data_IF_550158937895
#
_entry.id   IF_550158937895
#
_cell.length_a   1.000
_cell.length_b   1.000
_cell.length_c   1.000
_cell.angle_alpha   90.00
_cell.angle_beta   90.00
_cell.angle_gamma   90.00
#
_symmetry.space_group_name_H-M   'P 1'
#
loop_
_entity.id
_entity.type
_entity.pdbx_description
1 polymer ?
#
# COMPACT_ATOMS: atom_id res chain seq x y z
N UNK A 1 14.79 -14.26 22.31
CA UNK A 1 14.86 -15.13 23.20
C UNK A 1 13.95 -16.74 22.94
N UNK A 2 14.35 -17.47 23.59
CA UNK A 2 14.06 -19.07 23.31
C UNK A 2 12.64 -19.17 24.60
N UNK A 3 11.48 -20.10 24.58
CA UNK A 3 10.92 -20.78 25.29
C UNK A 3 10.24 -19.86 25.98
N UNK A 4 9.10 -18.45 24.77
CA UNK A 4 8.21 -17.77 25.66
C UNK A 4 7.45 -17.81 25.37
N UNK A 5 5.76 -17.49 26.57
CA UNK A 5 5.05 -17.51 25.96
C UNK A 5 4.47 -15.33 26.11
N UNK A 6 4.02 -15.19 24.88
CA UNK A 6 3.53 -13.89 24.70
C UNK A 6 1.80 -13.83 24.82
N UNK A 7 1.27 -13.01 26.04
CA UNK A 7 0.12 -13.03 26.22
C UNK A 7 -0.33 -11.60 25.12
N UNK A 8 -1.85 -12.24 24.65
CA UNK A 8 -2.43 -11.19 23.53
C UNK A 8 -3.63 -10.70 24.51
N UNK A 9 -4.08 -9.65 24.91
CA UNK A 9 -5.62 -9.06 25.22
C UNK A 9 -6.19 -8.30 24.08
N UNK A 10 -7.34 -8.81 22.93
CA UNK A 10 -7.83 -8.00 22.16
C UNK A 10 -6.75 -7.14 21.29
N UNK A 11 -5.84 -6.04 20.70
CA UNK A 11 -5.05 -6.21 19.87
C UNK A 11 -3.46 -5.56 20.51
N UNK A 12 -3.70 -6.18 21.77
CA UNK A 12 -2.17 -5.63 22.93
C UNK A 12 -1.48 -6.44 23.41
N UNK A 13 -0.07 -6.98 22.87
CA UNK A 13 0.78 -7.63 23.78
C UNK A 13 0.53 -7.05 25.31
N UNK A 14 0.72 -7.66 26.24
CA UNK A 14 0.04 -7.99 27.83
C UNK A 14 1.54 -7.83 28.24
N UNK A 15 1.67 -9.08 28.19
CA UNK A 15 2.77 -9.74 28.80
C UNK A 15 3.86 -10.34 27.50
N UNK A 16 4.99 -11.00 28.26
CA UNK A 16 6.08 -11.79 27.83
C UNK A 16 6.89 -12.42 28.54
N UNK A 17 6.58 -13.98 28.75
CA UNK A 17 7.34 -14.05 30.06
C UNK A 17 7.91 -15.12 29.73
N UNK A 18 8.71 -15.83 30.68
CA UNK A 18 9.59 -16.86 30.52
C UNK A 18 9.14 -18.55 30.53
N UNK A 19 9.42 -19.39 29.86
CA UNK A 19 8.45 -20.51 29.67
C UNK A 19 7.07 -20.45 28.72
N UNK A 20 6.73 -21.52 29.38
CA UNK A 20 5.53 -22.15 28.34
C UNK A 20 4.00 -22.14 29.73
N UNK A 21 3.70 -20.60 30.04
CA UNK A 21 2.56 -20.64 30.98
C UNK A 21 1.47 -21.58 30.36
N UNK A 22 0.28 -21.48 31.60
CA UNK A 22 -0.80 -22.53 31.47
C UNK A 22 -2.08 -21.18 30.80
N UNK A 23 -2.82 -21.89 29.86
CA UNK A 23 -3.99 -20.96 29.63
C UNK A 23 -4.91 -21.12 30.34
N UNK A 24 -5.74 -19.96 30.47
CA UNK A 24 -6.70 -19.71 31.45
C UNK A 24 -8.17 -20.28 30.78
N UNK A 25 -9.35 -20.87 31.20
CA UNK A 25 -10.53 -21.45 30.74
C UNK A 25 -10.78 -20.92 29.78
N UNK A 26 -10.68 -19.45 29.49
CA UNK A 26 -11.63 -18.43 28.51
C UNK A 26 -10.29 -18.47 27.26
N UNK A 27 -9.12 -18.77 27.53
CA UNK A 27 -7.97 -18.29 26.92
C UNK A 27 -8.03 -19.34 25.46
N UNK A 28 -7.50 -18.78 24.19
CA UNK A 28 -7.43 -19.14 22.90
C UNK A 28 -5.70 -19.42 22.80
N UNK A 29 -5.00 -20.63 22.93
CA UNK A 29 -3.89 -21.26 22.91
C UNK A 29 -3.15 -20.84 21.61
N UNK A 30 -2.47 -20.47 20.84
CA UNK A 30 -1.86 -20.67 19.69
C UNK A 30 -0.50 -21.66 20.25
N UNK A 31 0.29 -22.79 20.00
CA UNK A 31 0.96 -23.52 19.98
C UNK A 31 2.33 -23.54 18.85
N UNK A 32 3.64 -22.58 18.97
CA UNK A 32 4.20 -21.89 18.02
C UNK A 32 5.81 -22.75 18.55
N UNK A 33 5.84 -23.60 19.64
CA UNK A 33 6.80 -24.18 20.42
C UNK A 33 8.02 -23.99 19.20
N UNK A 34 8.13 -24.90 18.10
CA UNK A 34 8.34 -25.12 16.99
C UNK A 34 8.73 -23.53 15.92
N UNK A 35 8.24 -22.60 16.07
CA UNK A 35 8.44 -21.23 15.19
C UNK A 35 9.36 -20.55 15.95
N UNK A 36 9.44 -19.61 14.96
CA UNK A 36 10.04 -18.07 15.80
C UNK A 36 8.54 -17.25 15.77
N UNK A 37 8.27 -16.26 16.32
CA UNK A 37 7.62 -15.17 16.88
C UNK A 37 7.78 -13.73 16.75
N UNK A 38 7.64 -13.21 15.95
CA UNK A 38 8.46 -11.67 15.50
C UNK A 38 7.23 -10.83 15.06
N UNK A 39 7.53 -9.42 15.34
CA UNK A 39 6.56 -8.30 15.26
C UNK A 39 6.33 -8.61 13.27
N UNK A 40 5.32 -7.90 12.79
CA UNK A 40 5.03 -8.22 11.29
C UNK A 40 5.78 -7.25 11.03
N UNK A 41 6.25 -7.77 9.51
CA UNK A 41 7.18 -7.08 8.66
C UNK A 41 7.07 -5.16 8.43
N UNK A 42 7.65 -4.17 8.08
CA UNK A 42 6.94 -2.62 7.64
C UNK A 42 7.73 -2.93 6.47
N UNK A 43 6.95 -2.75 5.10
CA UNK A 43 7.62 -2.35 3.66
C UNK A 43 7.00 -0.57 3.46
N UNK A 44 8.47 -0.44 3.23
CA UNK A 44 8.27 1.08 3.31
C UNK A 44 8.28 1.74 1.32
N UNK A 45 8.49 0.89 1.34
CA UNK A 45 7.89 1.15 -0.79
C UNK A 45 6.99 -0.17 -1.47
N UNK A 46 6.02 -0.45 -1.55
CA UNK A 46 5.30 -1.21 -2.49
C UNK A 46 4.08 -0.45 -3.30
N UNK A 47 3.90 -1.29 -4.55
CA UNK A 47 2.46 -0.95 -5.32
C UNK A 47 1.97 -1.99 -4.97
N UNK A 48 0.55 -1.97 -4.49
CA UNK A 48 -0.40 -2.84 -4.53
C UNK A 48 -1.53 -2.93 -5.35
N UNK A 49 -1.83 -1.64 -6.29
CA UNK A 49 -2.52 -2.10 -7.47
C UNK A 49 -2.00 -2.81 -8.91
N UNK A 50 -0.78 -3.46 -8.28
CA UNK A 50 -0.38 -4.06 -10.08
C UNK A 50 0.94 -4.93 -9.57
N UNK A 51 1.15 -5.84 -10.49
CA UNK A 51 2.30 -6.27 -10.39
C UNK A 51 3.39 -6.22 -11.92
N UNK A 52 4.42 -6.23 -11.26
CA UNK A 52 5.02 -6.72 -13.01
C UNK A 52 5.02 -7.52 -13.50
N UNK A 53 4.22 -7.34 -15.09
CA UNK A 53 3.92 -8.28 -15.79
C UNK A 53 4.47 -7.49 -17.21
N UNK A 54 4.91 -8.74 -18.00
CA UNK A 54 4.82 -8.02 -19.79
C UNK A 54 3.17 -7.32 -20.37
N UNK A 55 2.02 -8.01 -19.38
CA UNK A 55 0.97 -7.69 -19.82
C UNK A 55 0.60 -6.20 -19.59
N UNK A 56 1.07 -5.63 -18.33
CA UNK A 56 1.02 -4.40 -17.74
C UNK A 56 0.70 -2.69 -18.75
N UNK A 57 1.38 -3.30 -19.78
CA UNK A 57 0.92 -2.01 -20.64
C UNK A 57 -0.49 -2.31 -21.54
N UNK A 58 -1.04 -3.15 -21.57
CA UNK A 58 -2.50 -3.61 -22.05
C UNK A 58 -3.09 -3.34 -20.94
N UNK A 59 -2.94 -3.83 -19.72
CA UNK A 59 -3.96 -3.67 -18.82
C UNK A 59 -3.92 -2.23 -18.40
N UNK A 60 -3.65 -1.71 -18.82
CA UNK A 60 -3.26 0.55 -18.63
C UNK A 60 -4.23 0.86 -19.74
N UNK A 61 -4.93 0.43 -20.86
CA UNK A 61 -5.70 0.53 -21.43
C UNK A 61 -6.73 -0.21 -21.46
N UNK A 62 -7.22 -1.42 -20.36
CA UNK A 62 -8.29 -2.00 -20.82
C UNK A 62 -8.69 -2.35 -19.57
N UNK A 63 -8.32 -1.89 -18.24
CA UNK A 63 -8.86 -1.77 -17.14
C UNK A 63 -9.29 -0.50 -16.53
N UNK A 64 -10.52 -0.78 -16.26
CA UNK A 64 -11.33 0.11 -15.22
C UNK A 64 -10.93 0.89 -13.77
N UNK A 65 -10.84 1.48 -13.06
CA UNK A 65 -10.61 1.89 -11.63
C UNK A 65 -11.21 0.39 -10.95
N UNK A 66 -12.18 0.11 -11.05
CA UNK A 66 -12.93 -1.33 -10.32
C UNK A 66 -12.21 -2.60 -10.96
N UNK A 67 -11.21 -2.78 -11.71
CA UNK A 67 -10.50 -3.80 -11.74
C UNK A 67 -8.89 -3.91 -11.00
N UNK A 68 -8.75 -2.74 -10.93
CA UNK A 68 -7.29 -2.33 -9.89
C UNK A 68 -8.06 -2.54 -8.82
N UNK A 69 -8.79 -2.45 -8.26
CA UNK A 69 -9.67 -2.51 -6.73
C UNK A 69 -9.68 -3.64 -7.09
N UNK A 70 -10.14 -4.88 -7.29
CA UNK A 70 -10.56 -5.76 -7.24
C UNK A 70 -9.17 -6.74 -7.08
N UNK A 71 -8.23 -6.45 -8.08
CA UNK A 71 -6.69 -6.83 -8.15
C UNK A 71 -5.59 -6.64 -6.86
N UNK A 72 -6.49 -5.17 -6.56
CA UNK A 72 -5.18 -4.72 -5.38
C UNK A 72 -5.59 -5.54 -3.54
N UNK A 73 -7.13 -5.98 -3.88
CA UNK A 73 -7.26 -6.77 -2.72
C UNK A 73 -6.68 -7.93 -2.60
N UNK A 74 -6.54 -8.93 -3.47
CA UNK A 74 -5.26 -9.60 -3.96
C UNK A 74 -4.25 -9.34 -3.41
N UNK A 75 -3.82 -8.40 -3.96
CA UNK A 75 -2.05 -8.27 -3.45
C UNK A 75 -2.19 -7.54 -1.92
N UNK A 76 -2.87 -6.96 -1.58
CA UNK A 76 -2.93 -6.48 -0.22
C UNK A 76 -3.39 -8.02 0.49
N UNK A 77 -3.59 -9.18 0.10
CA UNK A 77 -4.14 -9.97 1.25
C UNK A 77 -2.54 -11.04 1.20
N UNK A 78 -1.97 -11.06 -0.31
CA UNK A 78 -0.69 -11.84 -0.10
C UNK A 78 0.50 -11.05 0.32
N UNK A 79 0.44 -9.87 0.67
CA UNK A 79 1.36 -8.64 1.10
C UNK A 79 1.07 -9.35 3.00
N UNK A 80 0.20 -9.42 3.13
CA UNK A 80 -0.15 -9.45 4.86
C UNK A 80 0.19 -10.86 5.12
N UNK A 81 -0.08 -11.92 4.18
CA UNK A 81 -0.07 -13.32 4.31
C UNK A 81 2.10 -14.05 4.29
N UNK A 82 2.59 -12.69 3.42
CA UNK A 82 3.87 -12.92 3.31
C UNK A 82 4.53 -12.36 4.83
N UNK A 83 3.51 -11.76 6.13
CA UNK A 83 4.03 -11.02 6.94
C UNK A 83 4.33 -9.41 6.99
N UNK A 84 3.65 -9.17 6.34
CA UNK A 84 3.87 -7.99 6.14
C UNK A 84 2.78 -6.98 6.63
N UNK A 85 2.52 -6.59 8.13
CA UNK A 85 1.36 -6.22 8.53
C UNK A 85 1.39 -4.81 8.39
N UNK A 86 2.11 -3.77 8.04
CA UNK A 86 2.11 -2.32 7.43
C UNK A 86 3.00 -2.25 6.49
N UNK A 87 2.54 -1.59 5.47
CA UNK A 87 3.16 -0.98 4.11
C UNK A 87 2.92 0.64 3.64
N UNK A 88 4.32 1.50 3.11
CA UNK A 88 3.52 2.26 2.46
C UNK A 88 4.02 2.31 1.34
N UNK A 89 2.46 2.58 0.27
CA UNK A 89 2.06 1.84 -1.07
C UNK A 89 2.65 3.41 -1.77
N UNK A 90 3.13 3.61 -2.79
CA UNK A 90 4.08 4.93 -2.81
C UNK A 90 3.47 5.54 -4.30
N UNK A 91 2.69 4.57 -4.95
CA UNK A 91 2.63 5.22 -6.23
C UNK A 91 0.86 4.11 -6.44
N UNK A 92 0.22 4.88 -7.40
CA UNK A 92 -1.26 3.97 -7.98
C UNK A 92 -2.14 4.95 -8.82
N UNK A 93 -3.38 4.58 -9.36
CA UNK A 93 -4.13 5.43 -10.02
C UNK A 93 -4.85 5.64 -8.98
N UNK A 94 -4.74 5.75 -7.82
CA UNK A 94 -5.48 6.62 -6.68
C UNK A 94 -6.85 5.56 -6.07
N UNK A 95 -6.62 4.51 -6.73
CA UNK A 95 -7.51 3.33 -5.65
C UNK A 95 -7.19 2.85 -4.57
N UNK A 96 -5.71 2.94 -4.56
CA UNK A 96 -4.83 2.69 -3.55
C UNK A 96 -5.19 3.20 -2.58
N UNK A 97 -5.93 4.33 -2.56
CA UNK A 97 -6.12 5.26 -1.30
C UNK A 97 -8.19 4.56 -0.88
N UNK A 98 -8.60 3.82 -1.82
CA UNK A 98 -9.89 3.36 -1.40
C UNK A 98 -9.63 2.14 -1.03
N UNK A 99 -8.69 1.17 -1.18
CA UNK A 99 -8.24 -0.19 -0.82
C UNK A 99 -7.71 0.63 0.61
N UNK A 100 -6.97 1.65 1.46
CA UNK A 100 -7.06 1.61 2.12
C UNK A 100 -7.67 1.67 3.18
N UNK A 101 -8.98 3.09 2.79
CA UNK A 101 -10.12 3.13 3.29
C UNK A 101 -11.30 1.86 3.34
N UNK A 102 -11.01 0.90 2.76
CA UNK A 102 -11.53 -0.43 2.66
C UNK A 102 -11.20 -1.41 4.01
N UNK A 103 -9.86 -1.45 3.96
CA UNK A 103 -8.92 -2.06 5.02
C UNK A 103 -8.99 -1.10 6.35
N UNK A 104 -9.24 -0.01 6.45
CA UNK A 104 -9.78 0.51 7.75
C UNK A 104 -11.05 0.27 8.45
N UNK A 105 -11.58 -0.01 7.11
CA UNK A 105 -13.17 -0.17 7.67
C UNK A 105 -13.77 -1.49 8.02
N UNK A 106 -13.00 -2.24 7.46
CA UNK A 106 -12.37 -3.90 7.96
C UNK A 106 -13.64 -4.36 7.02
N UNK A 107 -13.68 -3.83 5.80
CA UNK A 107 -14.46 -4.49 4.64
C UNK A 107 -13.89 -5.54 3.82
N UNK A 108 -12.57 -5.35 3.75
CA UNK A 108 -11.59 -6.52 3.24
C UNK A 108 -10.06 -6.55 4.28
N UNK A 109 -9.50 -7.48 4.05
CA UNK A 109 -7.98 -8.08 5.09
C UNK A 109 -7.11 -7.49 4.07
N UNK A 110 -6.08 -6.62 4.96
CA UNK A 110 -5.07 -6.22 4.19
C UNK A 110 -3.97 -5.78 5.73
N UNK A 111 -2.63 -5.41 5.29
CA UNK A 111 -1.64 -4.83 6.04
C UNK A 111 -2.42 -3.18 6.52
N UNK A 112 -2.20 -3.00 7.69
CA UNK A 112 -2.05 -0.86 7.63
C UNK A 112 -1.49 -0.39 6.46
N UNK A 113 -2.53 0.21 5.25
CA UNK A 113 -1.63 1.05 4.08
C UNK A 113 -1.57 2.25 4.45
N UNK A 114 -0.31 3.20 4.15
CA UNK A 114 -0.07 4.66 4.13
C UNK A 114 0.22 4.81 2.82
N UNK A 115 -0.55 5.75 1.62
CA UNK A 115 -0.47 5.59 0.62
C UNK A 115 -0.39 6.82 0.09
N UNK A 116 0.38 7.50 -0.93
CA UNK A 116 0.78 8.68 -1.56
C UNK A 116 -0.68 8.42 -2.03
N UNK A 117 -1.11 8.13 -2.93
CA UNK A 117 -2.29 7.97 -3.96
C UNK A 117 -1.29 7.70 -5.60
N UNK A 118 -1.41 9.11 -6.63
CA UNK A 118 -1.12 9.01 -7.53
C UNK A 118 0.19 10.24 -7.22
N UNK A 119 1.38 9.50 -7.78
CA UNK A 119 2.77 10.08 -7.24
C UNK A 119 3.10 11.48 -7.92
N UNK A 120 3.67 12.26 -7.92
CA UNK A 120 4.22 13.41 -8.90
C UNK A 120 5.08 13.59 -9.22
N UNK A 121 5.47 13.61 -10.78
CA UNK A 121 6.67 13.63 -11.29
C UNK A 121 6.67 14.60 -12.56
N UNK A 122 7.66 15.66 -13.36
CA UNK A 122 7.89 16.35 -13.87
C UNK A 122 7.01 15.62 -15.61
N UNK A 123 6.78 16.98 -16.39
CA UNK A 123 6.75 16.42 -18.07
C UNK A 123 7.90 15.20 -18.64
N UNK A 124 7.64 14.15 -19.00
CA UNK A 124 8.80 13.63 -19.41
C UNK A 124 9.88 12.64 -18.32
N UNK A 125 9.37 12.71 -16.95
CA UNK A 125 9.61 12.56 -15.59
C UNK A 125 9.19 10.58 -15.48
N UNK A 126 10.01 10.11 -14.45
CA UNK A 126 10.42 8.63 -14.29
C UNK A 126 8.45 8.30 -14.28
N UNK A 127 7.35 8.95 -14.06
CA UNK A 127 6.09 8.58 -13.72
C UNK A 127 5.15 9.66 -14.38
N UNK A 128 5.65 10.10 -15.54
CA UNK A 128 4.91 10.54 -16.67
C UNK A 128 4.12 9.65 -17.03
N UNK A 129 2.96 9.23 -17.10
CA UNK A 129 2.67 7.59 -17.80
C UNK A 129 2.30 8.15 -19.59
N UNK A 130 2.81 8.99 -19.61
CA UNK A 130 2.43 9.22 -20.76
C UNK A 130 3.95 9.36 -22.20
N UNK A 131 4.51 9.14 -21.42
CA UNK A 131 6.10 9.01 -22.26
C UNK A 131 6.39 8.19 -23.53
N UNK A 132 6.79 8.72 -24.71
CA UNK A 132 6.90 7.43 -25.65
C UNK A 132 5.46 6.98 -26.11
N UNK A 133 4.37 7.33 -25.57
CA UNK A 133 2.92 6.86 -26.23
C UNK A 133 2.20 8.20 -27.23
N UNK A 134 1.54 7.77 -27.73
CA UNK A 134 0.91 8.26 -28.50
C UNK A 134 -0.22 9.44 -27.92
N UNK A 135 -0.29 10.95 -27.82
CA UNK A 135 -0.90 11.77 -27.31
C UNK A 135 -2.10 11.86 -27.55
N UNK A 136 -2.76 11.14 -28.41
CA UNK A 136 -4.48 10.84 -29.02
C UNK A 136 -5.05 9.82 -28.42
N UNK A 137 -3.77 9.28 -28.03
CA UNK A 137 -4.39 7.61 -26.78
C UNK A 137 -4.14 8.30 -25.35
N UNK A 138 -3.18 8.71 -24.79
CA UNK A 138 -2.61 9.16 -23.42
C UNK A 138 -3.11 10.55 -22.69
N UNK A 139 -3.38 11.15 -23.81
CA UNK A 139 -3.18 12.35 -23.48
C UNK A 139 -2.65 13.36 -23.41
N UNK A 140 -2.77 14.27 -22.27
CA UNK A 140 -1.33 15.39 -21.79
C UNK A 140 -1.60 15.44 -20.49
N UNK A 141 -0.99 14.82 -19.18
CA UNK A 141 -1.60 14.69 -17.88
C UNK A 141 -0.91 16.00 -17.76
N UNK A 142 -1.48 16.54 -16.81
CA UNK A 142 -0.96 17.45 -15.56
C UNK A 142 -1.19 17.82 -13.91
N UNK A 143 -1.17 18.82 -13.59
CA UNK A 143 -0.90 18.47 -12.41
C UNK A 143 -2.21 17.97 -11.34
N UNK A 144 -2.83 18.03 -11.88
CA UNK A 144 -4.14 16.39 -11.31
C UNK A 144 -3.96 15.55 -11.30
N UNK A 145 -3.63 14.85 -12.61
CA UNK A 145 -2.97 13.82 -12.39
C UNK A 145 -1.63 13.46 -12.16
N UNK A 146 -0.55 14.37 -11.46
CA UNK A 146 0.79 13.83 -10.89
C UNK A 146 1.98 14.44 -12.01
N UNK A 147 1.18 15.20 -13.06
CA UNK A 147 2.19 15.85 -13.49
C UNK A 147 2.54 17.07 -13.52
N UNK A 148 3.82 17.84 -13.07
CA UNK A 148 3.69 19.21 -12.80
C UNK A 148 5.12 19.77 -12.92
N UNK A 149 5.34 21.05 -13.23
CA UNK A 149 6.08 21.87 -13.63
C UNK A 149 6.50 23.36 -13.01
N UNK A 150 7.65 23.55 -12.33
CA UNK A 150 7.64 24.63 -11.64
C UNK A 150 6.74 24.81 -10.41
N UNK A 151 7.05 25.71 -9.37
CA UNK A 151 6.86 25.84 -7.84
C UNK A 151 4.74 25.72 -8.40
N UNK A 152 4.12 26.38 -8.94
CA UNK A 152 3.01 26.36 -8.78
C UNK A 152 2.02 25.31 -9.02
N UNK A 153 2.46 24.67 -10.03
CA UNK A 153 1.82 23.59 -10.60
C UNK A 153 2.12 22.57 -9.49
N UNK A 154 3.41 22.49 -8.78
CA UNK A 154 3.67 21.31 -7.36
C UNK A 154 2.82 21.53 -6.56
N UNK A 155 2.36 22.99 -6.24
CA UNK A 155 1.72 23.02 -5.16
C UNK A 155 0.41 22.58 -5.20
N UNK A 156 0.05 22.84 -6.80
CA UNK A 156 -1.43 22.23 -7.17
C UNK A 156 -1.81 20.82 -6.76
N UNK A 157 -0.43 20.45 -7.52
CA UNK A 157 -0.46 18.71 -7.59
C UNK A 157 -0.55 18.02 -5.83
N UNK A 158 0.05 18.76 -5.16
CA UNK A 158 0.57 18.61 -3.71
C UNK A 158 -0.89 18.94 -3.07
N UNK A 159 -1.79 19.99 -3.22
CA UNK A 159 -2.87 20.27 -3.12
C UNK A 159 -4.12 19.17 -3.43
N UNK A 160 -3.86 18.64 -4.46
CA UNK A 160 -4.36 18.00 -4.85
C UNK A 160 -5.05 16.35 -4.22
N UNK A 161 -3.32 16.07 -3.94
CA UNK A 161 -3.10 15.10 -2.84
C UNK A 161 -3.57 14.98 -1.99
N UNK A 162 -3.52 15.89 -1.10
CA UNK A 162 -4.38 16.13 0.06
C UNK A 162 -5.94 16.17 -0.18
N UNK A 163 -6.53 16.67 -0.75
CA UNK A 163 -7.94 16.45 -1.48
C UNK A 163 -8.13 15.16 -1.42
N UNK A 164 -7.39 14.51 -2.36
CA UNK A 164 -7.84 13.14 -2.73
C UNK A 164 -7.93 12.32 -1.55
N UNK A 165 -7.12 12.14 -0.36
CA UNK A 165 -7.44 11.96 0.94
C UNK A 165 -5.86 10.96 1.16
N UNK A 166 -4.47 11.25 0.41
CA UNK A 166 -3.14 10.50 0.70
C UNK A 166 -2.69 10.90 1.77
N UNK A 167 -1.97 10.08 2.32
CA UNK A 167 -1.44 10.09 3.40
C UNK A 167 -0.04 10.81 3.74
N UNK A 168 0.45 10.92 2.12
CA UNK A 168 1.99 11.32 2.58
C UNK A 168 2.20 11.70 0.59
N UNK A 169 3.02 12.56 0.73
CA UNK A 169 3.14 12.78 -0.80
C UNK A 169 4.70 12.08 -1.42
N UNK A 170 4.57 11.19 -2.32
CA UNK A 170 5.78 10.84 -3.56
C UNK A 170 5.84 11.81 -4.56
N UNK A 171 7.39 12.02 -4.58
CA UNK A 171 7.76 12.62 -5.98
C UNK A 171 9.08 11.50 -6.41
N UNK A 172 9.26 11.84 -7.82
CA UNK A 172 10.17 11.45 -8.35
C UNK A 172 11.34 12.26 -9.19
N UNK A 173 12.00 12.94 -7.86
CA UNK A 173 12.95 14.01 -8.86
C UNK A 173 14.13 13.73 -9.09
N UNK A 174 14.34 12.18 -9.54
CA UNK A 174 15.64 11.68 -10.77
C UNK A 174 14.36 11.10 -11.75
N UNK A 175 14.23 11.35 -12.67
CA UNK A 175 13.82 10.38 -13.69
C UNK A 175 14.70 9.59 -14.83
#
# INVERSE_FOLDING_TARGET
KKNMTVVVDKNKIITIETGFSKAGNADRVIDLKTKTVMPGWIDMHVHLEFETSPKRQIEGFTYNPADYAYQSVQFSEVTLLAGFTTVRDLAGSGVNISLRNAINKGWIKGPRVYTAGKAISTTGGHIDPTNGYRKDLMGDPGPLDGVANGADECRQAVRQRYKDGSDLIKITATG
#
